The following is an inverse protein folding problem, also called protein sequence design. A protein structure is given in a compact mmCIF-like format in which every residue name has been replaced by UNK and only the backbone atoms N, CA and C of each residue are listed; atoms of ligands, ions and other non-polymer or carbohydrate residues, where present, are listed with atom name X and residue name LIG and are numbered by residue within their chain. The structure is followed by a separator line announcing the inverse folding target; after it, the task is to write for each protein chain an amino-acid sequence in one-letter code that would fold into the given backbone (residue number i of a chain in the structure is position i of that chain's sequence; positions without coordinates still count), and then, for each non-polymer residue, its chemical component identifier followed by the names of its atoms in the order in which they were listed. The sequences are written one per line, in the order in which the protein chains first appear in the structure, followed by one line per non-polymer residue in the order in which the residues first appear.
data_IF_103976240462
#
_entry.id   IF_103976240462
#
_cell.length_a   1.000
_cell.length_b   1.000
_cell.length_c   1.000
_cell.angle_alpha   90.00
_cell.angle_beta   90.00
_cell.angle_gamma   90.00
#
_symmetry.space_group_name_H-M   'P 1'
#
loop_
_entity.id
_entity.type
_entity.pdbx_description
1 polymer ?
#
# COMPACT_ATOMS: atom_id res chain seq x y z
N UNK A 1 6.99 14.90 16.55
CA UNK A 1 7.04 14.31 17.01
C UNK A 1 7.74 14.74 17.65
N UNK A 2 7.76 15.58 18.20
CA UNK A 2 7.71 15.15 18.83
C UNK A 2 7.72 15.15 20.12
N UNK A 3 7.02 14.89 21.18
CA UNK A 3 6.88 14.38 22.02
C UNK A 3 7.91 12.78 21.83
N UNK A 4 7.83 12.73 20.84
CA UNK A 4 8.57 11.48 20.80
C UNK A 4 9.88 11.62 21.02
N UNK A 5 10.55 12.58 21.10
CA UNK A 5 11.74 12.97 21.83
C UNK A 5 11.84 12.59 23.53
N UNK A 6 11.08 12.74 24.22
CA UNK A 6 10.99 12.42 25.79
C UNK A 6 10.56 10.96 25.56
N UNK A 7 9.73 10.55 24.84
CA UNK A 7 9.24 8.82 25.02
C UNK A 7 10.51 7.77 24.13
N UNK A 8 11.25 8.61 23.32
CA UNK A 8 12.52 7.74 22.73
C UNK A 8 13.70 7.50 23.98
N UNK A 9 13.94 8.49 24.40
CA UNK A 9 14.69 8.72 25.68
C UNK A 9 14.36 7.57 26.40
N UNK A 10 12.78 7.09 26.61
CA UNK A 10 12.83 5.98 27.97
C UNK A 10 12.88 4.71 27.51
N UNK A 11 12.44 5.12 25.98
CA UNK A 11 12.32 3.41 25.41
C UNK A 11 13.49 2.77 24.83
N UNK A 12 14.74 3.90 24.30
CA UNK A 12 15.41 3.73 23.65
C UNK A 12 16.55 2.44 24.34
N UNK A 13 16.20 2.01 25.49
CA UNK A 13 16.94 0.45 26.15
C UNK A 13 15.94 -0.50 25.30
N UNK A 14 15.06 -0.53 25.01
CA UNK A 14 13.51 -1.62 24.58
C UNK A 14 14.33 -1.27 22.86
N UNK A 15 14.50 -0.51 22.56
CA UNK A 15 14.61 -0.33 21.46
C UNK A 15 15.15 -1.40 20.21
N UNK A 16 16.54 -1.63 21.14
CA UNK A 16 16.58 -2.92 19.76
C UNK A 16 15.79 -3.68 19.43
N UNK A 17 15.46 -4.46 20.60
CA UNK A 17 14.37 -5.21 20.71
C UNK A 17 13.50 -4.91 20.14
N UNK A 18 12.42 -3.67 20.01
CA UNK A 18 10.97 -3.27 19.49
C UNK A 18 11.60 -3.12 18.16
N UNK A 19 12.76 -2.47 18.57
CA UNK A 19 12.97 -2.24 16.31
C UNK A 19 13.04 -3.51 15.86
N UNK A 20 13.30 -4.34 16.27
CA UNK A 20 13.59 -5.63 15.30
C UNK A 20 12.30 -6.44 15.19
N UNK A 21 11.53 -6.52 16.54
CA UNK A 21 10.32 -7.15 16.11
C UNK A 21 9.54 -6.29 15.01
N UNK A 22 9.54 -5.00 15.12
CA UNK A 22 8.94 -4.31 14.57
C UNK A 22 9.30 -4.14 12.30
N UNK A 23 10.68 -4.65 12.60
CA UNK A 23 10.79 -5.05 10.96
C UNK A 23 10.03 -6.22 10.92
N UNK A 24 10.64 -7.61 11.75
CA UNK A 24 9.74 -8.29 11.23
C UNK A 24 8.32 -8.62 10.92
N UNK A 25 7.45 -7.61 11.67
CA UNK A 25 6.29 -7.47 12.08
C UNK A 25 6.06 -7.34 10.74
N UNK A 26 6.56 -5.79 9.71
CA UNK A 26 6.53 -5.63 8.73
C UNK A 26 6.83 -6.14 7.53
N UNK A 27 8.24 -7.06 7.34
CA UNK A 27 8.06 -8.15 6.52
C UNK A 27 6.91 -9.38 6.61
N UNK A 28 6.75 -9.53 7.55
CA UNK A 28 5.40 -10.61 7.32
C UNK A 28 4.05 -9.46 6.79
N UNK A 29 3.89 -8.23 6.90
CA UNK A 29 3.00 -7.48 6.22
C UNK A 29 2.77 -7.07 4.76
N UNK A 30 3.98 -7.02 4.61
CA UNK A 30 4.13 -6.90 3.56
C UNK A 30 3.79 -8.18 2.58
N UNK A 31 4.87 -9.04 3.03
CA UNK A 31 4.13 -10.52 2.19
C UNK A 31 3.23 -10.60 1.94
N UNK A 32 2.27 -10.48 3.12
CA UNK A 32 0.85 -11.03 3.36
C UNK A 32 0.09 -9.89 2.39
N UNK A 33 0.16 -8.62 2.15
CA UNK A 33 -0.18 -7.75 1.75
C UNK A 33 0.28 -8.02 -0.49
N UNK A 34 1.39 -8.26 -0.40
CA UNK A 34 1.93 -8.94 -1.76
C UNK A 34 1.13 -9.85 -2.46
N UNK A 35 0.72 -10.83 -1.66
CA UNK A 35 0.19 -11.96 -1.84
C UNK A 35 -1.33 -11.68 -1.88
N UNK A 36 -1.94 -10.50 -1.02
CA UNK A 36 -2.88 -10.03 -1.12
C UNK A 36 -4.24 -8.99 -1.98
N UNK A 37 -3.00 -8.43 -2.52
CA UNK A 37 -3.43 -6.73 -2.51
C UNK A 37 -4.14 -6.77 -3.67
N UNK A 38 -4.92 -7.87 -4.41
CA UNK A 38 -5.55 -7.92 -5.53
C UNK A 38 -7.11 -8.04 -4.83
N UNK A 39 -7.09 -8.45 -3.57
CA UNK A 39 -8.18 -8.69 -2.87
C UNK A 39 -8.93 -7.12 -2.58
N UNK A 40 -10.33 -7.20 -3.35
CA UNK A 40 -10.79 -5.42 -3.00
C UNK A 40 -11.22 -5.56 -1.20
N UNK A 41 -11.30 -6.33 -0.69
CA UNK A 41 -11.42 -6.27 0.49
C UNK A 41 -10.25 -6.39 1.62
N UNK A 42 -9.18 -6.13 1.04
CA UNK A 42 -7.88 -6.27 2.21
C UNK A 42 -7.94 -4.44 2.68
N UNK A 43 -7.72 -4.92 3.97
CA UNK A 43 -7.93 -3.92 4.98
C UNK A 43 -6.79 -3.74 5.89
N UNK A 44 -6.18 -2.48 6.56
CA UNK A 44 -5.46 -2.44 7.22
C UNK A 44 -5.56 -3.19 8.55
N UNK A 45 -6.87 -3.45 9.04
CA UNK A 45 -7.36 -3.92 10.35
C UNK A 45 -7.07 -5.50 9.90
N UNK A 46 -7.24 -6.04 8.90
CA UNK A 46 -7.02 -7.15 8.47
C UNK A 46 -5.85 -7.60 8.45
N UNK A 47 -4.33 -7.23 7.91
CA UNK A 47 -3.31 -6.93 7.75
C UNK A 47 -2.70 -7.01 9.33
N UNK A 48 -3.16 -6.02 10.02
CA UNK A 48 -2.83 -6.39 11.36
C UNK A 48 -3.15 -7.44 12.06
N UNK A 49 -4.35 -7.64 11.94
CA UNK A 49 -4.46 -8.55 12.66
C UNK A 49 -4.01 -10.16 12.65
N UNK A 50 -3.65 -9.83 10.87
CA UNK A 50 -2.65 -11.29 10.75
C UNK A 50 -1.07 -10.88 11.47
N UNK A 51 -0.63 -9.89 11.67
CA UNK A 51 0.24 -9.88 12.40
C UNK A 51 0.51 -10.02 13.84
N UNK A 52 -0.59 -9.68 14.42
CA UNK A 52 -1.33 -10.12 15.75
C UNK A 52 -0.96 -8.77 16.51
N UNK A 53 -1.20 -7.64 15.72
CA UNK A 53 -1.13 -6.21 16.64
C UNK A 53 -2.79 -5.49 16.46
N UNK A 54 -2.64 -4.37 16.94
CA UNK A 54 -3.93 -3.54 16.96
C UNK A 54 -3.57 -2.76 15.95
N UNK A 55 -4.67 -2.33 15.24
CA UNK A 55 -4.61 -1.71 13.84
C UNK A 55 -4.21 -0.42 14.20
N UNK A 56 -3.93 0.44 15.26
CA UNK A 56 -3.40 1.59 15.67
C UNK A 56 -1.44 1.34 15.34
N UNK A 57 -1.32 0.07 16.49
CA UNK A 57 0.22 0.27 16.98
C UNK A 57 0.53 -1.02 14.84
N UNK A 58 -0.18 -1.14 14.52
CA UNK A 58 0.38 -1.47 12.63
C UNK A 58 0.21 -0.40 12.27
N UNK A 59 -0.56 0.37 12.34
CA UNK A 59 -0.44 1.75 11.36
C UNK A 59 0.88 2.88 11.78
N UNK A 60 1.37 3.23 12.82
CA UNK A 60 1.93 3.67 13.05
C UNK A 60 3.88 2.96 12.40
N UNK A 61 3.73 1.50 13.10
CA UNK A 61 4.84 1.25 12.54
C UNK A 61 5.40 1.25 11.52
N UNK A 62 3.72 0.65 10.35
CA UNK A 62 4.19 0.60 9.38
C UNK A 62 4.89 1.96 8.35
N UNK A 63 4.35 2.99 8.82
CA UNK A 63 4.18 3.98 8.47
C UNK A 63 5.67 4.24 8.96
N UNK A 64 6.41 4.31 9.90
CA UNK A 64 7.58 4.79 10.30
C UNK A 64 8.53 3.39 9.86
N UNK A 65 7.94 2.24 9.46
CA UNK A 65 9.35 1.32 8.50
C UNK A 65 9.29 1.69 7.52
N UNK A 66 8.30 1.69 6.47
CA UNK A 66 8.02 1.97 5.01
C UNK A 66 8.24 3.49 4.64
N UNK A 67 8.05 4.58 5.31
CA UNK A 67 8.61 5.70 5.02
C UNK A 67 7.30 6.40 4.06
N UNK A 68 6.18 5.21 4.49
CA UNK A 68 4.67 5.67 3.72
C UNK A 68 3.75 4.86 4.11
N UNK A 69 2.24 4.91 4.09
CA UNK A 69 1.20 4.76 4.92
C UNK A 69 1.22 3.51 4.44
N UNK A 70 -0.12 2.47 5.12
CA UNK A 70 -0.21 1.29 4.72
C UNK A 70 -1.08 1.49 3.19
N UNK A 71 -1.87 2.37 3.40
CA UNK A 71 -2.96 3.26 1.73
C UNK A 71 -2.29 3.47 0.56
N UNK A 72 -1.17 3.96 1.01
CA UNK A 72 -0.21 4.63 -0.17
C UNK A 72 0.21 3.56 -0.26
N UNK A 73 0.77 2.49 0.40
CA UNK A 73 1.88 1.15 0.03
C UNK A 73 0.95 0.45 -1.19
N UNK A 74 -0.45 0.04 -0.75
CA UNK A 74 -1.44 -0.85 -1.25
C UNK A 74 -1.99 -0.13 -2.80
N UNK A 75 -2.09 1.46 -2.63
CA UNK A 75 -2.49 2.11 -3.78
C UNK A 75 -1.26 1.57 -4.75
N UNK A 76 0.17 2.19 -4.84
CA UNK A 76 1.40 2.15 -5.40
C UNK A 76 0.93 0.62 -6.00
N UNK A 77 0.95 -0.84 -5.01
CA UNK A 77 0.99 -2.05 -5.47
C UNK A 77 -0.25 -2.57 -6.76
N UNK A 78 -0.97 -1.67 -6.19
CA UNK A 78 -2.13 -1.87 -7.48
C UNK A 78 -2.19 -1.13 -8.62
N UNK A 79 -1.58 -0.12 -8.71
CA UNK A 79 -1.01 0.80 -10.11
C UNK A 79 -0.28 0.10 -10.58
N UNK A 80 0.98 -0.35 -10.01
CA UNK A 80 1.59 -1.09 -11.02
C UNK A 80 1.41 -2.28 -11.56
N UNK A 81 0.82 -2.91 -10.82
CA UNK A 81 -0.28 -4.07 -11.59
C UNK A 81 -0.55 -3.55 -12.43
N UNK A 82 -1.58 -2.65 -12.24
CA UNK A 82 -2.39 -1.87 -13.37
C UNK A 82 -1.81 -1.40 -14.40
N UNK A 83 -0.43 -0.67 -13.94
CA UNK A 83 -0.15 -0.38 -15.34
C UNK A 83 0.55 -1.55 -16.54
N UNK A 84 1.18 -2.79 -15.81
CA UNK A 84 1.59 -3.82 -16.34
C UNK A 84 0.05 -4.67 -16.68
N UNK A 85 -1.03 -4.29 -16.63
CA UNK A 85 -2.60 -5.18 -17.64
C UNK A 85 -2.75 -4.25 -18.58
N UNK A 86 -2.30 -3.11 -18.54
CA UNK A 86 -2.47 -1.40 -19.45
C UNK A 86 -1.70 -1.88 -20.74
N UNK A 87 -0.44 -2.34 -20.39
CA UNK A 87 0.59 -2.43 -21.72
C UNK A 87 0.34 -4.34 -21.99
N UNK A 88 0.06 -4.98 -21.10
CA UNK A 88 0.14 -6.65 -22.09
C UNK A 88 -1.46 -6.46 -23.20
N UNK A 89 -2.42 -5.92 -22.90
CA UNK A 89 -3.49 -6.35 -23.42
C UNK A 89 -4.63 -5.17 -23.70
N UNK A 90 -5.61 -5.50 -23.75
CA UNK A 90 -7.13 -4.85 -23.91
C UNK A 90 -7.67 -4.94 -23.66
N UNK A 91 -7.90 -5.43 -22.33
CA UNK A 91 -8.60 -5.29 -21.09
C UNK A 91 -9.36 -3.91 -20.73
N UNK A 92 -10.26 -3.44 -20.84
CA UNK A 92 -10.84 -2.45 -20.56
C UNK A 92 -10.70 -2.04 -19.07
N UNK A 93 -10.23 -0.51 -18.36
CA UNK A 93 -10.24 0.17 -17.38
C UNK A 93 -10.62 -0.59 -16.35
N UNK A 94 -12.20 -0.68 -16.31
CA UNK A 94 -13.06 -1.35 -15.63
C UNK A 94 -12.62 -2.79 -15.47
N UNK A 95 -11.85 -3.62 -16.31
CA UNK A 95 -11.47 -5.02 -15.51
C UNK A 95 -10.77 -4.83 -15.28
N UNK A 96 -9.58 -3.60 -15.43
CA UNK A 96 -8.62 -4.24 -14.94
C UNK A 96 -8.57 -3.62 -13.39
N UNK A 97 -9.37 -2.26 -12.88
CA UNK A 97 -9.59 -2.03 -11.44
C UNK A 97 -10.15 -3.38 -11.24
N UNK A 98 -10.86 -3.99 -11.17
CA UNK A 98 -11.40 -5.31 -10.51
C UNK A 98 -10.17 -6.49 -9.96
N UNK A 99 -9.56 -6.26 -11.28
CA UNK A 99 -8.45 -7.24 -11.18
C UNK A 99 -7.72 -6.90 -10.61
N UNK A 100 -7.13 -5.69 -10.11
CA UNK A 100 -6.39 -5.19 -9.16
C UNK A 100 -7.27 -4.79 -7.94
N UNK A 101 -8.37 -5.38 -7.44
CA UNK A 101 -8.86 -4.88 -6.25
C UNK A 101 -9.46 -3.54 -5.84
N UNK A 102 -9.75 -3.05 -7.07
CA UNK A 102 -10.63 -1.80 -6.73
C UNK A 102 -11.92 -1.77 -7.18
N UNK A 103 -12.75 -1.64 -6.03
CA UNK A 103 -13.89 -2.05 -6.40
C UNK A 103 -15.02 -1.09 -7.29
N UNK A 104 -14.48 0.17 -7.54
CA UNK A 104 -14.99 1.21 -7.53
C UNK A 104 -14.20 1.48 -8.95
N UNK A 105 -14.40 1.47 -10.60
CA UNK A 105 -14.25 1.75 -11.55
C UNK A 105 -13.74 3.07 -12.02
N UNK A 106 -14.69 3.72 -11.40
CA UNK A 106 -14.65 5.69 -11.46
C UNK A 106 -13.76 5.91 -10.34
N UNK A 107 -13.45 5.51 -9.29
CA UNK A 107 -12.83 5.84 -8.32
C UNK A 107 -11.29 5.59 -8.88
N UNK A 108 -10.74 4.04 -9.27
CA UNK A 108 -9.53 3.59 -10.02
C UNK A 108 -9.16 4.70 -10.87
N UNK A 109 -10.03 5.15 -11.91
CA UNK A 109 -9.65 5.72 -12.66
C UNK A 109 -9.64 7.14 -12.08
N UNK A 110 -9.97 7.73 -11.22
CA UNK A 110 -9.42 9.19 -10.47
C UNK A 110 -7.86 8.52 -9.79
N UNK A 111 -8.08 7.58 -9.02
CA UNK A 111 -6.73 7.14 -8.13
C UNK A 111 -5.86 7.31 -9.41
N UNK A 112 -5.66 6.65 -10.80
CA UNK A 112 -4.36 6.26 -11.64
C UNK A 112 -4.23 7.52 -11.75
N UNK A 113 -4.87 8.61 -12.48
CA UNK A 113 -4.47 9.69 -13.26
C UNK A 113 -3.94 10.24 -11.87
N UNK A 114 -4.18 10.43 -10.80
CA UNK A 114 -3.50 11.31 -10.16
C UNK A 114 -2.41 11.33 -9.48
N UNK A 115 -2.34 9.38 -9.72
CA UNK A 115 -0.56 9.04 -8.66
C UNK A 115 -0.07 8.75 -10.11
N UNK A 116 -0.48 8.64 -11.32
CA UNK A 116 0.05 8.52 -12.64
C UNK A 116 0.32 9.35 -13.64
N UNK A 117 -0.60 10.78 -13.23
CA UNK A 117 -0.10 11.43 -14.42
C UNK A 117 -1.29 11.56 -15.90
N UNK A 118 -1.80 10.59 -15.73
CA UNK A 118 -2.62 10.49 -17.30
C UNK A 118 -3.91 9.02 -16.63
N UNK A 119 -4.16 9.10 -17.71
CA UNK A 119 -5.32 8.52 -17.61
C UNK A 119 -4.67 6.84 -18.11
N UNK A 120 -5.63 5.74 -17.40
CA UNK A 120 -5.42 4.55 -17.92
C UNK A 120 -5.22 4.41 -19.48
N UNK A 121 -6.74 5.47 -19.79
CA UNK A 121 -6.11 4.69 -21.39
C UNK A 121 -5.29 5.48 -22.05
N UNK A 122 -5.03 7.26 -21.75
CA UNK A 122 -3.81 7.77 -22.21
C UNK A 122 -2.44 6.81 -22.09
N UNK A 123 -2.65 6.12 -20.32
CA UNK A 123 -0.99 5.30 -20.06
C UNK A 123 -1.34 4.09 -21.42
N UNK A 124 -2.10 3.56 -21.48
CA UNK A 124 -2.23 2.40 -22.65
C UNK A 124 -1.58 3.06 -24.04
N UNK A 125 -1.51 3.98 -24.62
CA UNK A 125 -1.38 4.25 -25.12
C UNK A 125 -0.18 5.48 -25.80
N UNK A 126 0.59 4.99 -24.77
CA UNK A 126 1.52 5.07 -24.82
C UNK A 126 2.15 6.55 -23.90
N UNK A 127 0.84 7.27 -23.42
CA UNK A 127 1.24 8.23 -23.06
C UNK A 127 1.55 9.02 -22.16
N UNK A 128 2.21 8.81 -21.76
CA UNK A 128 2.77 9.75 -20.35
C UNK A 128 3.01 10.57 -20.81
N UNK A 129 2.66 11.58 -20.71
CA UNK A 129 2.54 12.56 -21.64
C UNK A 129 3.01 13.13 -20.60
N UNK A 130 3.64 13.09 -19.57
CA UNK A 130 3.84 13.51 -19.26
C UNK A 130 3.89 14.45 -18.38
#
# INVERSE_FOLDING_TARGET
MYIRTVLDRALELRDRRSSSQGKDMIRQAVEYINGHYTDENLSLKEVAGYTNVSANYFSAVFSQEMQQTFVEYLTKKRMERAKELLRQGDKRSAEIAAEVGSKDPHYFSFVFRKTQGCTPRDYRMGGRRG
#
